data_IF_036741300558
#
_entry.id   IF_036741300558
#
_cell.length_a   1.000
_cell.length_b   1.000
_cell.length_c   1.000
_cell.angle_alpha   90.00
_cell.angle_beta   90.00
_cell.angle_gamma   90.00
#
_symmetry.space_group_name_H-M   'P 1'
#
loop_
_entity.id
_entity.type
_entity.pdbx_description
1 polymer ?
#
# COMPACT_ATOMS: atom_id res chain seq x y z
N UNK A 1 -2.50 -19.56 -10.57
CA UNK A 1 -2.35 -18.25 -9.90
C UNK A 1 -1.64 -18.28 -8.58
N UNK A 2 -0.93 -17.36 -8.53
CA UNK A 2 -0.86 -16.79 -7.20
C UNK A 2 -1.31 -16.71 -5.92
N UNK A 3 -1.42 -16.97 -4.92
CA UNK A 3 -2.45 -17.33 -3.72
C UNK A 3 -2.10 -16.32 -3.63
N UNK A 4 -3.20 -15.29 -2.69
CA UNK A 4 -3.62 -14.27 -1.97
C UNK A 4 -2.77 -14.85 -0.43
N UNK A 5 -1.98 -13.69 -0.19
CA UNK A 5 -0.96 -13.62 1.09
C UNK A 5 -1.76 -12.96 2.13
N UNK A 6 -2.50 -13.19 3.50
CA UNK A 6 -2.91 -12.47 4.33
C UNK A 6 -1.63 -11.64 5.14
N UNK A 7 -1.96 -10.94 5.02
CA UNK A 7 -0.72 -9.55 5.45
C UNK A 7 -1.38 -8.59 6.75
N UNK A 8 -0.77 -8.37 7.74
CA UNK A 8 -1.22 -7.82 9.06
C UNK A 8 -0.45 -6.27 8.82
N UNK A 9 -1.58 -5.33 9.18
CA UNK A 9 -0.70 -4.16 8.81
C UNK A 9 0.35 -3.51 10.02
N UNK A 10 0.16 -4.16 11.22
CA UNK A 10 1.26 -4.18 12.58
C UNK A 10 2.91 -4.49 11.67
N UNK A 11 2.75 -5.24 10.90
CA UNK A 11 4.14 -5.74 10.18
C UNK A 11 5.08 -4.98 9.67
N UNK A 12 6.26 -4.96 9.40
CA UNK A 12 7.16 -4.18 8.82
C UNK A 12 6.38 -4.04 7.13
N UNK A 13 6.59 -2.38 6.91
CA UNK A 13 5.99 -2.53 5.52
C UNK A 13 6.99 -1.15 4.91
N UNK A 14 6.67 -0.76 3.82
CA UNK A 14 7.12 -0.05 2.99
C UNK A 14 5.92 1.73 3.54
N UNK A 15 6.76 2.83 3.95
CA UNK A 15 6.36 3.92 4.18
C UNK A 15 6.51 5.24 3.28
N UNK A 16 5.43 6.24 3.39
CA UNK A 16 5.38 7.21 2.16
C UNK A 16 5.49 8.42 3.11
N UNK A 17 6.38 8.99 2.55
CA UNK A 17 7.03 10.13 3.25
C UNK A 17 7.05 11.62 2.03
N UNK A 18 6.38 12.50 2.54
CA UNK A 18 6.38 13.67 1.90
C UNK A 18 7.65 14.04 1.25
N UNK A 19 8.14 14.50 0.48
CA UNK A 19 9.67 14.70 0.07
C UNK A 19 9.38 16.00 -1.22
N UNK A 20 9.72 17.55 -0.89
CA UNK A 20 9.67 18.63 -1.76
C UNK A 20 8.38 18.33 -2.17
N UNK A 21 7.84 18.33 -3.54
CA UNK A 21 7.04 17.93 -4.82
C UNK A 21 6.33 16.78 -4.73
N UNK A 22 6.82 15.76 -4.09
CA UNK A 22 6.27 14.46 -4.22
C UNK A 22 6.23 13.23 -2.76
N UNK A 23 6.72 12.59 -3.28
CA UNK A 23 6.85 11.54 -2.38
C UNK A 23 7.86 10.88 -2.33
N UNK A 24 8.96 9.84 -1.39
CA UNK A 24 9.42 9.11 -1.48
C UNK A 24 9.04 7.89 -0.30
N UNK A 25 9.13 6.54 -0.78
CA UNK A 25 8.97 5.61 -0.52
C UNK A 25 10.24 5.01 0.41
N UNK A 26 10.09 4.36 1.80
CA UNK A 26 11.26 3.95 2.77
C UNK A 26 10.70 2.64 3.00
N UNK A 27 11.79 1.60 3.29
CA UNK A 27 11.57 0.19 3.45
C UNK A 27 11.38 -0.05 4.98
N UNK A 28 11.36 -1.01 5.94
CA UNK A 28 11.39 -0.91 6.93
C UNK A 28 12.64 -0.76 7.90
N UNK A 29 13.77 -0.62 7.19
CA UNK A 29 14.54 -0.02 7.61
C UNK A 29 14.54 1.45 7.66
N UNK A 30 13.48 2.29 7.04
CA UNK A 30 14.22 3.55 6.78
C UNK A 30 14.89 3.80 5.47
N UNK A 31 15.22 3.16 4.71
CA UNK A 31 16.43 2.97 3.75
C UNK A 31 15.18 3.37 2.30
N UNK A 32 15.82 4.78 1.44
CA UNK A 32 15.14 5.00 0.19
C UNK A 32 14.78 3.65 -0.36
N UNK A 33 13.29 3.18 -0.98
CA UNK A 33 12.83 2.22 -2.40
C UNK A 33 13.08 3.36 -3.29
N UNK A 34 14.50 1.90 -3.72
CA UNK A 34 14.75 2.49 -5.63
C UNK A 34 14.51 1.70 -6.60
N UNK A 35 13.70 0.50 -6.12
CA UNK A 35 13.82 -0.26 -6.95
C UNK A 35 12.22 -0.09 -7.59
N UNK A 36 12.34 0.03 -9.40
CA UNK A 36 11.27 0.78 -10.31
C UNK A 36 10.48 -0.10 -10.18
N UNK A 37 10.19 -1.14 -9.90
CA UNK A 37 9.40 -2.23 -10.25
C UNK A 37 8.02 -1.74 -8.47
N UNK A 38 9.33 -1.75 -7.83
CA UNK A 38 8.35 -1.51 -6.58
C UNK A 38 7.76 -0.37 -6.63
N UNK A 39 8.03 0.88 -6.82
CA UNK A 39 7.82 1.93 -7.29
C UNK A 39 6.96 2.29 -8.29
N UNK A 40 6.27 1.54 -9.19
CA UNK A 40 5.42 2.03 -10.26
C UNK A 40 4.32 0.84 -9.62
N UNK A 41 4.51 -0.01 -8.92
CA UNK A 41 3.34 -1.23 -8.10
C UNK A 41 2.68 0.08 -7.20
N UNK A 42 3.48 0.62 -6.54
CA UNK A 42 3.02 1.86 -5.67
C UNK A 42 2.09 2.59 -6.48
N UNK A 43 2.63 3.47 -7.24
CA UNK A 43 2.19 4.56 -7.69
C UNK A 43 0.95 3.96 -8.39
N UNK A 44 0.47 2.75 -8.96
CA UNK A 44 -0.37 2.22 -9.74
C UNK A 44 -1.82 2.13 -8.87
N UNK A 45 -1.67 1.81 -7.23
CA UNK A 45 -2.30 1.77 -5.79
C UNK A 45 -2.74 3.39 -6.07
N UNK A 46 -2.85 4.05 -7.00
CA UNK A 46 -3.40 5.55 -6.26
C UNK A 46 -3.45 5.52 -5.33
N UNK A 47 -2.88 5.71 -4.51
CA UNK A 47 -3.24 6.07 -2.89
C UNK A 47 -3.21 7.56 -2.70
N UNK A 48 -4.41 7.77 -2.35
CA UNK A 48 -4.57 9.40 -2.02
C UNK A 48 -3.36 10.37 -1.96
N UNK A 49 -3.15 11.47 -2.08
CA UNK A 49 -1.95 12.28 -1.78
C UNK A 49 -2.43 13.08 -0.15
N UNK A 50 -3.51 13.04 -0.22
CA UNK A 50 -4.22 13.13 1.18
C UNK A 50 -4.29 12.53 2.17
N UNK A 51 -3.53 11.28 2.35
CA UNK A 51 -3.57 10.23 3.09
C UNK A 51 -2.04 10.47 4.03
N UNK A 52 -2.04 10.65 5.22
CA UNK A 52 -1.01 10.72 6.10
C UNK A 52 -0.63 9.53 6.91
N UNK A 53 0.40 8.93 7.48
CA UNK A 53 1.13 7.81 8.16
C UNK A 53 0.77 6.87 7.55
N UNK A 54 1.01 6.59 6.01
CA UNK A 54 0.66 5.82 5.04
C UNK A 54 1.40 4.47 5.05
N UNK A 55 0.94 3.02 5.21
CA UNK A 55 1.99 1.95 5.34
C UNK A 55 1.39 1.34 4.02
N UNK A 56 2.22 0.29 3.40
CA UNK A 56 1.85 -0.34 1.88
C UNK A 56 2.81 -1.59 2.18
N UNK A 57 1.85 -2.88 1.70
CA UNK A 57 2.53 -3.67 2.13
C UNK A 57 3.87 -4.10 1.03
N UNK A 58 4.67 -4.95 1.01
CA UNK A 58 6.02 -5.37 0.38
C UNK A 58 5.71 -6.64 -0.43
N UNK A 59 4.37 -7.28 -0.02
CA UNK A 59 4.11 -8.27 -1.33
C UNK A 59 2.92 -7.79 -2.04
N UNK A 60 3.27 -7.96 -3.19
CA UNK A 60 2.31 -7.60 -4.55
C UNK A 60 0.82 -8.10 -4.26
N UNK A 61 0.89 -9.22 -3.79
CA UNK A 61 -0.35 -10.45 -3.41
C UNK A 61 -0.84 -10.35 -2.23
N UNK A 62 -0.72 -9.00 -1.08
CA UNK A 62 -1.13 -9.11 0.13
C UNK A 62 -2.83 -8.97 -0.28
N UNK A 63 -3.64 -9.04 0.74
CA UNK A 63 -5.26 -8.73 0.39
C UNK A 63 -4.91 -7.73 0.94
N UNK A 64 -4.24 -6.69 1.58
CA UNK A 64 -4.23 -5.17 2.03
C UNK A 64 -3.26 -5.04 0.93
N UNK A 65 -3.03 -4.36 0.22
CA UNK A 65 -2.22 -3.21 -0.33
C UNK A 65 -1.42 -2.37 0.00
N UNK A 66 -2.42 -1.23 0.95
CA UNK A 66 -1.63 0.10 1.31
C UNK A 66 -3.16 0.76 2.75
N UNK A 67 -2.39 1.10 4.10
CA UNK A 67 -3.32 1.98 4.56
C UNK A 67 -2.91 3.02 5.21
N UNK A 68 -4.20 4.03 5.34
CA UNK A 68 -3.19 5.28 5.74
C UNK A 68 -4.47 5.96 6.76
N UNK A 69 -4.30 7.26 7.23
CA UNK A 69 -5.31 8.29 7.79
C UNK A 69 -5.72 9.37 7.03
N UNK A 70 -6.76 9.36 6.32
CA UNK A 70 -7.78 10.28 5.46
C UNK A 70 -7.27 11.53 6.17
N UNK A 71 -7.52 12.71 5.71
CA UNK A 71 -7.84 14.22 5.85
C UNK A 71 -8.75 14.41 7.23
N UNK A 72 -9.88 13.61 7.55
CA UNK A 72 -10.20 13.28 8.54
C UNK A 72 -9.63 12.73 9.78
N UNK A 73 -8.70 12.51 9.74
CA UNK A 73 -8.13 11.04 10.84
C UNK A 73 -8.74 9.95 10.97
N UNK A 74 -9.73 9.60 9.94
CA UNK A 74 -10.09 7.92 9.79
C UNK A 74 -9.01 7.00 9.43
N UNK A 75 -8.99 6.14 9.51
CA UNK A 75 -8.08 4.71 9.00
C UNK A 75 -8.53 4.74 8.00
N UNK A 76 -8.09 4.45 6.54
CA UNK A 76 -8.30 3.82 5.29
C UNK A 76 -7.68 2.83 4.61
N UNK A 77 -8.45 2.00 3.83
CA UNK A 77 -7.76 0.55 3.62
C UNK A 77 -7.63 0.65 2.40
N UNK A 78 -6.53 -0.11 1.28
CA UNK A 78 -6.60 0.08 -0.30
C UNK A 78 -6.44 -1.63 0.15
N UNK A 79 -7.25 -2.34 -0.54
CA UNK A 79 -7.42 -3.71 -0.52
C UNK A 79 -7.23 -3.84 -2.08
N UNK A 80 -6.09 -5.25 -2.51
CA UNK A 80 -5.63 -5.80 -3.53
C UNK A 80 -6.91 -5.96 -4.64
N UNK A 81 -6.76 -5.61 -6.00
CA UNK A 81 -7.75 -5.22 -7.21
C UNK A 81 -8.27 -6.57 -7.26
N UNK A 82 -7.73 -7.60 -7.48
CA UNK A 82 -8.37 -9.07 -7.38
C UNK A 82 -8.90 -10.19 -6.23
N UNK A 83 -8.58 -9.15 -5.13
CA UNK A 83 -9.66 -9.80 -3.63
C UNK A 83 -10.86 -8.79 -4.31
N UNK A 84 -11.55 -7.87 -4.88
CA UNK A 84 -12.54 -7.53 -4.76
C UNK A 84 -13.40 -8.52 -5.77
N UNK A 85 -12.55 -8.69 -7.70
CA UNK A 85 -13.23 -9.49 -8.33
C UNK A 85 -13.50 -11.05 -7.58
N UNK A 86 -13.37 -11.74 -6.63
CA UNK A 86 -13.46 -12.76 -6.17
C UNK A 86 -14.81 -12.58 -5.11
N UNK A 87 -15.19 -11.40 -4.63
CA UNK A 87 -16.31 -11.27 -3.93
C UNK A 87 -17.13 -11.12 -4.50
N UNK A 88 -17.37 -10.38 -5.58
CA UNK A 88 -18.45 -10.34 -6.94
C UNK A 88 -18.74 -11.50 -7.31
N UNK A 89 -18.25 -12.93 -7.21
CA UNK A 89 -17.87 -14.23 -7.77
C UNK A 89 -18.92 -15.12 -6.33
N UNK A 90 -19.39 -14.56 -5.94
CA UNK A 90 -20.07 -15.23 -4.45
C UNK A 90 -21.27 -14.56 -4.39
N UNK A 91 -21.69 -13.72 -5.15
CA UNK A 91 -23.35 -13.18 -5.46
C UNK A 91 -24.27 -13.84 -6.52
#
# INVERSE_FOLDING_TARGET
MPRLKRVDVSTPGITRRRRGRGFQYLDESGRSVRNEEVVERINALAIPPAWEDVWICTFPFGHIQATGSDAAGRKQYRYHDHWRERRDREK
#
